data_IF_560667344690
#
_entry.id   IF_560667344690
#
_cell.length_a   1.000
_cell.length_b   1.000
_cell.length_c   1.000
_cell.angle_alpha   90.00
_cell.angle_beta   90.00
_cell.angle_gamma   90.00
#
_symmetry.space_group_name_H-M   'P 1'
#
loop_
_entity.id
_entity.type
_entity.pdbx_description
1 polymer ?
#
# COMPACT_ATOMS: atom_id res chain seq x y z
N UNK A 1 3.95 9.66 -1.54
CA UNK A 1 3.40 9.83 -3.02
C UNK A 1 3.91 8.45 -3.66
N UNK A 2 2.99 7.63 -4.08
CA UNK A 2 3.27 6.88 -4.85
C UNK A 2 3.25 6.50 -6.32
N UNK A 3 2.78 7.66 -7.09
CA UNK A 3 2.84 7.68 -8.20
C UNK A 3 3.54 8.88 -9.08
N UNK A 4 4.46 8.80 -9.82
CA UNK A 4 5.28 9.72 -10.27
C UNK A 4 5.29 9.72 -11.88
N UNK A 5 6.27 10.81 -12.74
CA UNK A 5 6.80 10.96 -13.48
C UNK A 5 8.26 10.75 -13.48
N UNK A 6 8.87 9.39 -14.83
CA UNK A 6 10.54 9.69 -14.94
C UNK A 6 10.67 10.29 -15.77
N UNK A 7 11.95 10.28 -15.68
CA UNK A 7 12.99 11.07 -16.49
C UNK A 7 12.88 11.11 -18.30
N UNK A 8 11.88 10.01 -18.51
CA UNK A 8 11.95 9.27 -20.10
C UNK A 8 10.04 9.96 -20.42
N UNK A 9 9.41 10.51 -19.46
CA UNK A 9 8.14 11.11 -19.54
C UNK A 9 6.89 9.65 -19.36
N UNK A 10 7.60 8.61 -18.90
CA UNK A 10 6.90 7.31 -18.35
C UNK A 10 6.43 7.72 -17.09
N UNK A 11 5.27 7.79 -16.81
CA UNK A 11 4.06 7.51 -15.49
C UNK A 11 4.93 6.01 -14.78
N UNK A 12 5.41 6.02 -13.33
CA UNK A 12 5.75 5.10 -12.82
C UNK A 12 4.94 5.04 -11.33
N UNK A 13 4.57 3.34 -10.74
CA UNK A 13 3.98 3.30 -9.34
C UNK A 13 5.06 2.68 -8.68
N UNK A 14 5.62 3.26 -7.66
CA UNK A 14 5.98 2.82 -6.57
C UNK A 14 5.31 1.66 -5.40
N UNK A 15 5.43 0.48 -5.85
CA UNK A 15 5.06 -0.55 -5.48
C UNK A 15 4.76 -1.21 -3.93
N UNK A 16 6.20 -0.07 -3.36
CA UNK A 16 6.38 -0.18 -1.81
C UNK A 16 5.52 1.07 -1.05
N UNK A 17 5.12 2.16 -1.56
CA UNK A 17 4.76 3.47 -1.54
C UNK A 17 3.30 3.32 -1.50
N UNK A 18 2.58 2.64 -2.96
CA UNK A 18 1.38 2.32 -2.90
C UNK A 18 0.35 1.56 -1.83
N UNK A 19 -0.32 2.34 -1.21
CA UNK A 19 -1.28 1.45 -0.02
C UNK A 19 -2.77 1.17 -1.13
N UNK A 20 -2.65 1.21 -2.35
CA UNK A 20 -4.08 0.49 -2.88
C UNK A 20 -5.41 1.21 -2.60
N UNK A 21 -5.26 2.79 -2.50
CA UNK A 21 -6.16 3.36 -2.32
C UNK A 21 -7.17 3.58 -3.35
N UNK A 22 -6.93 3.29 -5.03
CA UNK A 22 -7.30 3.33 -6.06
C UNK A 22 -7.74 4.55 -6.71
N UNK A 23 -7.46 5.65 -6.23
CA UNK A 23 -7.52 7.44 -6.55
C UNK A 23 -6.70 7.59 -7.75
N UNK A 24 -5.85 6.93 -8.23
CA UNK A 24 -4.80 6.56 -9.68
C UNK A 24 -5.80 5.92 -10.54
N UNK A 25 -6.92 4.77 -10.29
CA UNK A 25 -7.36 4.49 -11.09
C UNK A 25 -8.82 5.06 -11.78
N UNK A 26 -9.15 5.83 -10.46
CA UNK A 26 -10.69 6.81 -11.13
C UNK A 26 -9.98 7.80 -11.22
N UNK A 27 -8.78 8.21 -11.46
CA UNK A 27 -8.74 9.60 -12.11
C UNK A 27 -8.01 9.91 -13.34
N UNK A 28 -7.71 8.53 -13.56
CA UNK A 28 -7.05 8.48 -14.81
C UNK A 28 -7.96 7.96 -15.95
N UNK A 29 -8.04 9.18 -16.86
CA UNK A 29 -9.09 9.39 -17.92
C UNK A 29 -8.99 8.51 -19.33
N UNK A 30 -7.47 7.64 -19.35
CA UNK A 30 -7.43 6.83 -20.35
C UNK A 30 -7.71 5.63 -19.73
N UNK A 31 -7.85 5.52 -18.69
CA UNK A 31 -8.34 4.15 -18.22
C UNK A 31 -6.47 3.09 -18.38
N UNK A 32 -5.52 3.52 -18.19
CA UNK A 32 -4.30 2.97 -18.01
C UNK A 32 -4.07 2.14 -17.23
N UNK A 33 -4.57 2.05 -16.37
CA UNK A 33 -3.96 1.65 -14.93
C UNK A 33 -5.49 0.74 -13.83
N UNK A 34 -4.90 -0.29 -13.34
CA UNK A 34 -5.58 -0.82 -12.92
C UNK A 34 -4.97 -0.88 -11.64
N UNK A 35 -6.52 -1.66 -10.32
CA UNK A 35 -5.94 -1.91 -9.07
C UNK A 35 -6.29 -3.04 -8.89
N UNK A 36 -4.70 -4.06 -8.14
CA UNK A 36 -5.26 -5.22 -8.28
C UNK A 36 -4.29 -5.75 -7.00
N UNK A 37 -5.06 -6.71 -6.20
CA UNK A 37 -4.53 -7.09 -5.40
C UNK A 37 -2.92 -7.50 -4.97
N UNK A 38 -2.50 -6.80 -3.82
CA UNK A 38 -1.03 -7.57 -3.37
C UNK A 38 -0.85 -8.85 -3.34
N UNK A 39 0.43 -9.30 -3.98
CA UNK A 39 0.34 -10.54 -3.79
C UNK A 39 0.96 -11.29 -2.34
N UNK A 40 0.72 -12.42 -2.23
CA UNK A 40 1.33 -12.93 -0.89
C UNK A 40 1.74 -12.22 0.51
N UNK A 41 2.77 -11.99 1.01
CA UNK A 41 2.81 -11.39 1.91
C UNK A 41 3.46 -9.75 2.16
N UNK A 42 2.93 -9.44 0.72
CA UNK A 42 2.62 -7.71 0.43
C UNK A 42 0.91 -7.61 1.02
N UNK A 43 0.15 -8.16 0.53
CA UNK A 43 -1.43 -8.10 1.20
C UNK A 43 -1.45 -8.47 2.76
N UNK A 44 -1.13 -6.79 3.26
CA UNK A 44 -1.59 -6.57 5.26
C UNK A 44 -2.94 -7.12 5.11
N UNK A 45 -3.47 -8.09 6.44
CA UNK A 45 -4.28 -7.85 6.82
C UNK A 45 -4.37 -6.64 7.90
N UNK A 46 -5.61 -5.93 7.96
CA UNK A 46 -5.55 -5.04 9.30
C UNK A 46 -6.40 -5.87 10.60
N UNK A 47 -5.39 -5.47 11.59
CA UNK A 47 -5.41 -6.29 13.20
C UNK A 47 -7.51 -6.57 12.72
N UNK A 48 -7.85 -7.12 13.18
CA UNK A 48 -9.38 -7.30 13.67
C UNK A 48 -9.82 -6.25 15.19
N UNK A 49 -9.22 -5.95 15.92
CA UNK A 49 -9.11 -4.80 16.95
C UNK A 49 -7.85 -4.18 17.58
N UNK A 50 -8.90 -2.63 18.09
CA UNK A 50 -7.47 -1.81 18.55
C UNK A 50 -6.54 -2.96 19.61
N UNK A 51 -6.71 -3.89 20.42
CA UNK A 51 -5.79 -4.27 21.38
C UNK A 51 -5.00 -5.46 20.76
N UNK A 52 -5.29 -5.95 19.45
CA UNK A 52 -4.83 -6.90 18.71
C UNK A 52 -3.66 -5.84 17.70
N UNK A 53 -4.28 -4.70 17.02
CA UNK A 53 -2.66 -3.47 17.00
C UNK A 53 -1.99 -3.41 18.08
N UNK A 54 -1.93 -3.10 19.27
CA UNK A 54 -1.37 -2.58 20.37
C UNK A 54 -0.30 -3.56 20.31
N UNK A 55 -0.76 -4.56 20.31
CA UNK A 55 -0.06 -6.29 20.45
C UNK A 55 1.48 -6.31 19.83
N UNK A 56 0.31 -5.83 18.25
CA UNK A 56 1.81 -5.75 16.72
C UNK A 56 2.30 -4.75 17.25
N UNK A 57 2.26 -3.69 17.37
CA UNK A 57 2.75 -2.99 17.71
C UNK A 57 4.08 -2.54 18.62
N UNK A 58 4.09 -3.09 19.83
CA UNK A 58 4.63 -3.99 21.31
C UNK A 58 5.35 -4.37 20.23
N UNK A 59 5.15 -5.66 19.92
CA UNK A 59 6.14 -6.79 19.39
C UNK A 59 6.99 -5.74 18.55
N UNK A 60 6.41 -5.19 17.54
CA UNK A 60 7.64 -4.60 16.36
C UNK A 60 8.43 -3.68 16.99
N UNK A 61 8.38 -3.52 18.58
CA UNK A 61 9.65 -2.39 19.56
C UNK A 61 9.96 -3.31 20.21
N UNK A 62 9.73 -4.68 20.17
CA UNK A 62 10.82 -5.30 21.19
C UNK A 62 10.10 -5.85 22.36
N UNK A 63 8.91 -4.96 22.54
CA UNK A 63 8.28 -5.44 24.23
C UNK A 63 7.60 -6.85 24.06
N UNK A 64 8.15 -7.83 24.85
CA UNK A 64 7.35 -8.52 24.45
C UNK A 64 7.28 -9.36 25.87
N UNK A 65 5.84 -9.54 26.45
CA UNK A 65 5.34 -10.20 27.73
C UNK A 65 6.06 -11.77 27.57
#
# INVERSE_FOLDING_TARGET
NALNMNDDDLAEINLNRCIGCGLCVTSCPAEAIRLVPKEGEKHRTPPASGIEQMMAMAKKRGIQF
#
